data_IF_615275706005
#
_entry.id   IF_615275706005
#
_cell.length_a   1.000
_cell.length_b   1.000
_cell.length_c   1.000
_cell.angle_alpha   90.00
_cell.angle_beta   90.00
_cell.angle_gamma   90.00
#
_symmetry.space_group_name_H-M   'P 1'
#
loop_
_entity.id
_entity.type
_entity.pdbx_description
1 polymer ?
#
# COMPACT_ATOMS: atom_id res chain seq x y z
N UNK A 1 19.96 10.55 11.52
CA UNK A 1 19.20 9.52 12.10
C UNK A 1 18.53 8.40 10.48
N UNK A 2 17.91 9.43 9.82
CA UNK A 2 17.37 9.07 8.25
C UNK A 2 18.35 8.44 7.27
N UNK A 3 19.95 8.98 7.09
CA UNK A 3 20.94 8.75 6.29
C UNK A 3 21.24 7.54 7.09
N UNK A 4 21.39 6.69 8.78
CA UNK A 4 21.57 5.80 9.18
C UNK A 4 20.94 4.89 8.60
N UNK A 5 19.70 4.77 8.52
CA UNK A 5 18.67 4.37 8.23
C UNK A 5 18.46 3.65 7.03
N UNK A 6 19.11 4.63 5.90
CA UNK A 6 19.38 4.45 4.65
C UNK A 6 20.26 3.63 4.54
N UNK A 7 21.73 3.92 5.02
CA UNK A 7 22.72 2.91 5.06
C UNK A 7 22.33 1.60 5.82
N UNK A 8 22.00 1.23 7.01
CA UNK A 8 21.24 0.16 6.98
C UNK A 8 20.76 -0.70 5.95
N UNK A 9 19.70 0.20 5.62
CA UNK A 9 18.40 -0.58 3.93
C UNK A 9 19.42 -0.83 3.24
N UNK A 10 20.32 -0.17 2.91
CA UNK A 10 21.20 -0.50 1.50
C UNK A 10 21.85 -1.52 2.17
N UNK A 11 22.71 -2.03 2.87
CA UNK A 11 23.65 -3.04 3.20
C UNK A 11 22.94 -3.96 3.79
N UNK A 12 21.86 -3.71 4.58
CA UNK A 12 21.47 -5.12 5.43
C UNK A 12 20.31 -5.42 5.02
N UNK A 13 19.35 -4.87 4.71
CA UNK A 13 17.74 -5.18 4.22
C UNK A 13 17.70 -5.38 2.22
N UNK A 14 18.51 -4.77 1.76
CA UNK A 14 18.71 -4.94 0.35
C UNK A 14 18.69 -6.27 -0.05
N UNK A 15 20.45 -6.60 0.19
CA UNK A 15 21.16 -7.69 0.73
C UNK A 15 20.02 -9.32 1.33
N UNK A 16 19.45 -8.89 1.90
CA UNK A 16 18.74 -9.74 3.00
C UNK A 16 17.75 -10.22 1.76
N UNK A 17 16.65 -9.30 1.03
CA UNK A 17 15.40 -9.37 -0.01
C UNK A 17 15.94 -9.98 -1.09
N UNK A 18 17.57 -9.75 -1.89
CA UNK A 18 18.08 -10.69 -2.62
C UNK A 18 18.50 -12.06 -2.00
N UNK A 19 18.79 -12.81 -1.24
CA UNK A 19 18.88 -14.13 -0.32
C UNK A 19 17.34 -14.52 -0.68
N UNK A 20 16.24 -13.85 -0.38
CA UNK A 20 14.56 -14.29 -0.50
C UNK A 20 14.32 -14.18 -1.74
N UNK A 21 14.45 -13.37 -2.74
CA UNK A 21 14.16 -13.32 -4.18
C UNK A 21 14.67 -14.52 -4.67
N UNK A 22 16.32 -14.77 -4.47
CA UNK A 22 16.69 -16.23 -4.95
C UNK A 22 16.18 -17.18 -4.92
N UNK A 23 15.81 -17.56 -3.40
CA UNK A 23 15.45 -18.47 -2.56
C UNK A 23 13.79 -19.04 -3.32
N UNK A 24 12.79 -17.66 -3.19
CA UNK A 24 11.72 -18.11 -4.04
C UNK A 24 11.74 -17.78 -5.47
N UNK A 25 12.63 -17.83 -6.14
CA UNK A 25 13.33 -17.72 -7.44
C UNK A 25 12.06 -16.36 -8.49
N UNK A 26 12.42 -15.52 -7.71
CA UNK A 26 11.72 -13.65 -7.77
C UNK A 26 12.78 -13.49 -8.85
N UNK A 27 12.26 -12.80 -10.25
CA UNK A 27 13.25 -11.75 -10.38
C UNK A 27 13.12 -10.73 -9.50
N UNK A 28 14.36 -10.01 -9.75
CA UNK A 28 14.92 -8.73 -9.02
C UNK A 28 13.95 -6.98 -9.14
N UNK A 29 13.46 -7.49 -10.22
CA UNK A 29 12.37 -6.33 -10.65
C UNK A 29 10.81 -7.03 -9.97
N UNK A 30 10.64 -7.84 -10.11
CA UNK A 30 9.06 -8.48 -9.41
C UNK A 30 9.87 -8.45 -7.81
N UNK A 31 10.71 -8.29 -7.75
CA UNK A 31 10.78 -8.75 -5.84
C UNK A 31 10.84 -6.91 -5.74
N UNK A 32 11.53 -6.30 -6.26
CA UNK A 32 11.38 -4.70 -6.03
C UNK A 32 10.39 -3.91 -6.00
N UNK A 33 9.16 -4.52 -7.52
CA UNK A 33 7.51 -4.00 -7.57
C UNK A 33 6.77 -4.26 -6.10
N UNK A 34 7.12 -5.81 -5.61
CA UNK A 34 6.45 -6.35 -4.25
C UNK A 34 6.62 -5.45 -3.23
N UNK A 35 8.48 -5.45 -3.13
CA UNK A 35 8.29 -4.65 -1.69
C UNK A 35 7.83 -3.20 -1.98
N UNK A 36 8.12 -2.66 -2.91
CA UNK A 36 8.08 -1.09 -3.36
C UNK A 36 6.15 -1.17 -2.10
N UNK A 37 5.45 -2.01 -3.52
CA UNK A 37 3.71 -2.04 -3.02
C UNK A 37 3.75 -2.54 -1.37
N UNK A 38 4.28 -3.58 -0.90
CA UNK A 38 4.23 -3.94 0.55
C UNK A 38 4.61 -2.83 1.39
N UNK A 39 5.58 -2.34 1.23
CA UNK A 39 6.02 -0.80 1.68
C UNK A 39 5.19 0.29 1.66
N UNK A 40 4.81 0.22 0.68
CA UNK A 40 3.34 1.65 0.57
C UNK A 40 2.07 1.43 1.16
N UNK A 41 2.01 -0.41 2.09
CA UNK A 41 0.51 -0.81 2.44
C UNK A 41 0.82 -1.08 3.90
N UNK A 42 2.53 -0.91 4.98
CA UNK A 42 2.43 -1.41 5.61
C UNK A 42 2.37 -0.17 6.70
N UNK A 43 2.06 0.79 6.61
CA UNK A 43 1.95 1.86 7.22
C UNK A 43 -0.27 1.49 8.35
N UNK A 44 -0.58 1.58 6.29
CA UNK A 44 -1.89 1.80 6.87
C UNK A 44 -2.05 0.47 7.23
N UNK A 45 -1.75 -1.05 6.72
CA UNK A 45 -1.55 -2.00 7.58
C UNK A 45 -1.39 -2.44 9.46
N UNK A 46 -0.52 -1.09 9.93
CA UNK A 46 0.02 -1.42 10.82
C UNK A 46 -0.87 -0.45 11.74
N UNK A 47 -1.42 0.20 10.95
CA UNK A 47 -2.73 1.99 11.54
C UNK A 47 -3.75 0.89 11.97
N UNK A 48 -4.00 -0.10 11.05
CA UNK A 48 -5.51 -1.05 11.30
C UNK A 48 -5.28 -1.84 12.21
N UNK A 49 -4.00 -2.21 12.07
CA UNK A 49 -3.89 -3.73 13.52
C UNK A 49 -3.86 -3.30 14.87
N UNK A 50 -2.95 -1.62 14.90
CA UNK A 50 -2.91 -1.00 16.26
C UNK A 50 -4.31 -0.57 16.59
N UNK A 51 -5.42 0.02 15.88
CA UNK A 51 -6.53 0.05 16.09
C UNK A 51 -7.64 -0.83 16.12
N UNK A 52 -7.08 -2.05 15.86
CA UNK A 52 -8.13 -2.91 16.24
C UNK A 52 -7.86 -3.89 17.22
N UNK A 53 -6.50 -4.06 17.88
CA UNK A 53 -5.93 -4.37 19.39
C UNK A 53 -5.99 -3.71 19.94
N UNK A 54 -5.67 -2.49 19.93
CA UNK A 54 -5.22 -1.75 21.28
C UNK A 54 -5.69 -0.39 21.30
N UNK A 55 -7.57 -0.70 21.24
CA UNK A 55 -8.20 0.20 20.96
C UNK A 55 -8.68 -0.19 22.88
N UNK A 56 -8.40 -0.15 23.86
CA UNK A 56 -9.32 -0.45 25.29
C UNK A 56 -9.12 0.88 25.87
N UNK A 57 -8.76 1.99 25.84
CA UNK A 57 -9.10 3.33 26.93
C UNK A 57 -8.64 4.22 25.61
N UNK A 58 -9.11 6.09 25.97
CA UNK A 58 -9.19 6.34 25.04
C UNK A 58 -7.78 7.61 24.93
N UNK A 59 -6.93 7.27 25.87
CA UNK A 59 -5.07 7.76 25.79
C UNK A 59 -4.73 7.28 25.08
N UNK A 60 -4.72 5.82 24.70
CA UNK A 60 -3.53 5.14 23.57
C UNK A 60 -3.88 5.52 21.87
N UNK A 61 -5.55 5.61 21.47
CA UNK A 61 -5.79 5.68 20.24
C UNK A 61 -5.19 7.23 19.73
N UNK A 62 -5.07 8.29 20.49
CA UNK A 62 -4.58 9.80 20.06
C UNK A 62 -3.12 9.27 19.27
N UNK A 63 -2.04 8.42 20.20
CA UNK A 63 -1.04 8.33 19.96
C UNK A 63 -1.24 7.46 18.94
N UNK A 64 -1.46 6.66 18.66
CA UNK A 64 -1.45 5.70 17.38
C UNK A 64 -2.13 6.96 15.92
N UNK A 65 -2.93 7.16 15.91
CA UNK A 65 -3.44 8.03 15.14
C UNK A 65 -2.47 9.20 14.69
N UNK A 66 -1.83 9.85 15.52
CA UNK A 66 -0.85 11.07 15.59
C UNK A 66 0.31 10.77 14.73
N UNK A 67 0.93 9.12 15.37
CA UNK A 67 1.79 8.18 14.74
C UNK A 67 1.94 7.54 13.07
N UNK A 68 0.64 7.65 13.14
CA UNK A 68 0.33 7.00 11.47
C UNK A 68 0.09 8.48 10.36
N UNK A 69 -0.77 9.30 11.21
CA UNK A 69 -0.52 10.53 10.26
C UNK A 69 0.91 11.55 10.27
N UNK A 70 1.90 10.94 11.38
CA UNK A 70 3.40 11.78 10.91
C UNK A 70 3.42 10.92 9.76
N UNK A 71 3.87 9.43 9.94
CA UNK A 71 4.45 8.51 8.78
C UNK A 71 3.77 9.01 7.76
N UNK A 72 2.17 8.90 6.95
CA UNK A 72 2.38 9.39 5.98
C UNK A 72 2.74 10.83 5.16
N UNK A 73 3.04 11.56 5.93
CA UNK A 73 3.17 12.95 6.04
C UNK A 73 4.38 13.19 5.44
N UNK A 74 5.46 12.56 6.57
CA UNK A 74 6.90 12.02 5.85
C UNK A 74 7.03 11.69 4.61
N UNK A 75 6.40 10.63 4.60
CA UNK A 75 6.62 9.80 3.75
C UNK A 75 6.53 10.28 2.15
N UNK A 76 5.06 11.00 2.11
CA UNK A 76 5.06 11.56 0.98
C UNK A 76 5.71 13.14 0.95
N UNK A 77 6.23 13.97 1.71
CA UNK A 77 6.80 15.01 1.82
C UNK A 77 8.13 15.08 1.14
N UNK A 78 9.07 13.80 1.83
CA UNK A 78 10.22 13.10 1.43
C UNK A 78 10.02 12.77 -0.35
N UNK A 79 8.74 12.10 -0.48
CA UNK A 79 8.94 11.49 -1.86
C UNK A 79 8.65 12.66 -2.81
N UNK A 80 7.62 13.55 -2.55
CA UNK A 80 7.75 14.57 -3.06
C UNK A 80 8.97 16.12 -3.43
N UNK A 81 9.81 15.82 -2.44
CA UNK A 81 10.75 16.57 -2.78
C UNK A 81 11.71 15.63 -3.38
N UNK A 82 11.86 14.53 -3.40
CA UNK A 82 12.85 13.51 -4.18
C UNK A 82 12.56 13.25 -5.44
N UNK A 83 11.24 13.28 -5.92
CA UNK A 83 10.10 13.04 -6.78
C UNK A 83 10.41 14.60 -8.53
N UNK A 84 11.34 15.48 -7.42
CA UNK A 84 11.70 16.29 -8.90
C UNK A 84 12.85 16.26 -9.95
N UNK A 85 13.53 14.35 -9.85
CA UNK A 85 14.48 14.07 -10.55
C UNK A 85 13.91 12.98 -11.91
N UNK A 86 13.04 13.40 -12.60
CA UNK A 86 12.32 12.24 -13.69
C UNK A 86 11.76 12.81 -14.70
N UNK A 87 12.61 13.89 -15.73
CA UNK A 87 12.14 13.94 -16.85
C UNK A 87 11.85 13.17 -17.62
N UNK A 88 11.93 12.07 -17.33
CA UNK A 88 12.38 11.10 -18.41
C UNK A 88 11.16 10.05 -18.43
N UNK A 89 10.21 10.35 -17.25
CA UNK A 89 9.35 9.03 -17.12
C UNK A 89 7.59 9.56 -17.21
N UNK A 90 7.53 10.58 -17.68
CA UNK A 90 6.07 11.32 -17.41
C UNK A 90 5.24 10.66 -18.35
N UNK A 91 5.34 10.00 -19.96
CA UNK A 91 4.62 9.29 -20.21
C UNK A 91 4.56 8.12 -20.05
N UNK A 92 4.81 7.46 -19.07
CA UNK A 92 5.01 6.01 -18.65
C UNK A 92 4.28 5.69 -17.48
N UNK A 93 4.49 7.13 -16.55
CA UNK A 93 3.97 8.02 -15.00
C UNK A 93 2.31 7.57 -15.48
N UNK A 94 1.70 8.51 -16.93
CA UNK A 94 0.23 9.02 -17.26
C UNK A 94 -0.30 7.71 -17.60
N UNK A 95 0.03 6.82 -18.26
CA UNK A 95 -0.09 5.76 -19.06
C UNK A 95 -0.37 4.87 -17.67
N UNK A 96 0.43 4.74 -16.85
CA UNK A 96 0.54 3.85 -15.72
C UNK A 96 -0.70 3.87 -14.23
N UNK A 97 -0.55 5.61 -14.08
CA UNK A 97 -1.94 6.27 -13.22
C UNK A 97 -3.24 5.93 -13.97
N UNK A 98 -2.89 6.12 -15.25
CA UNK A 98 -4.61 6.34 -16.18
C UNK A 98 -5.11 4.84 -15.91
N UNK A 99 -3.91 3.53 -16.55
CA UNK A 99 -4.48 2.27 -16.36
C UNK A 99 -4.92 1.55 -15.31
N UNK A 100 -4.38 2.56 -13.82
CA UNK A 100 -4.79 2.15 -12.55
C UNK A 100 -6.28 2.38 -11.97
N UNK A 101 -6.30 3.97 -12.10
CA UNK A 101 -7.55 4.42 -11.99
C UNK A 101 -8.68 3.89 -12.85
N UNK A 102 -8.93 3.74 -14.04
CA UNK A 102 -9.53 3.16 -15.07
C UNK A 102 -9.81 1.53 -14.28
N UNK A 103 -9.16 0.65 -14.11
CA UNK A 103 -9.24 -0.22 -13.25
C UNK A 103 -9.83 -0.73 -12.48
N UNK A 104 -9.20 0.55 -11.05
CA UNK A 104 -9.99 0.61 -10.10
C UNK A 104 -11.42 0.92 -9.80
N UNK A 105 -11.76 1.72 -10.95
CA UNK A 105 -13.64 2.26 -11.28
C UNK A 105 -14.18 0.92 -11.87
N UNK A 106 -13.66 0.42 -12.79
CA UNK A 106 -14.35 -0.79 -13.11
C UNK A 106 -14.55 -2.11 -12.34
N UNK A 107 -13.27 -2.44 -11.39
CA UNK A 107 -13.70 -3.37 -10.34
C UNK A 107 -14.72 -2.55 -9.23
N UNK A 108 -15.08 -1.69 -9.01
CA UNK A 108 -15.81 -1.16 -7.82
C UNK A 108 -17.28 -1.23 -8.56
N UNK A 109 -17.41 -1.03 -10.14
CA UNK A 109 -18.77 -0.87 -10.72
C UNK A 109 -19.09 -2.46 -10.58
N UNK A 110 -18.29 -3.49 -10.89
CA UNK A 110 -18.21 -4.91 -10.92
C UNK A 110 -18.40 -5.21 -9.10
N UNK A 111 -18.07 -5.01 -8.52
CA UNK A 111 -18.34 -5.56 -7.23
C UNK A 111 -19.71 -4.89 -7.14
N UNK A 112 -20.29 -3.51 -6.97
CA UNK A 112 -21.28 -3.08 -7.13
C UNK A 112 -22.17 -3.81 -7.67
N UNK A 113 -22.17 -4.46 -8.67
CA UNK A 113 -23.26 -4.96 -9.56
C UNK A 113 -23.87 -6.19 -9.19
N UNK A 114 -22.42 -7.16 -8.72
CA UNK A 114 -22.03 -8.27 -7.78
C UNK A 114 -23.27 -8.90 -6.50
N UNK A 115 -22.95 -7.48 -6.04
CA UNK A 115 -23.28 -6.92 -4.41
C UNK A 115 -24.92 -6.87 -4.58
N UNK A 116 -25.64 -6.39 -6.07
CA UNK A 116 -26.66 -5.84 -5.98
C UNK A 116 -27.80 -7.43 -6.93
N UNK A 117 -27.32 -8.09 -7.54
CA UNK A 117 -27.72 -9.56 -8.09
C UNK A 117 -27.96 -9.97 -6.97
N UNK A 118 -26.85 -10.26 -6.13
CA UNK A 118 -26.75 -11.07 -5.09
C UNK A 118 -27.70 -11.08 -3.67
N UNK A 119 -28.02 -9.62 -3.27
CA UNK A 119 -29.06 -8.92 -2.77
C UNK A 119 -30.78 -9.01 -3.51
N UNK A 120 -30.59 -8.73 -4.64
CA UNK A 120 -31.79 -9.13 -5.34
C UNK A 120 -32.35 -11.01 -5.95
N UNK A 121 -31.13 -11.51 -5.91
CA UNK A 121 -31.56 -13.63 -5.74
C UNK A 121 -31.83 -13.56 -4.34
N UNK A 122 -31.29 -12.78 -3.35
CA UNK A 122 -31.42 -13.37 -2.21
C UNK A 122 -33.13 -13.24 -1.66
N UNK A 123 -33.80 -11.93 -2.37
CA UNK A 123 -35.16 -11.55 -2.01
C UNK A 123 -35.99 -11.98 -2.67
N UNK A 124 -35.60 -12.84 -3.81
CA UNK A 124 -36.91 -14.18 -4.70
C UNK A 124 -36.36 -15.57 -3.73
N UNK A 125 -35.16 -15.83 -2.91
CA UNK A 125 -35.30 -16.70 -2.32
C UNK A 125 -36.44 -17.15 -0.86
N UNK A 126 -36.38 -15.67 -0.48
CA UNK A 126 -37.12 -15.63 0.92
C UNK A 126 -38.50 -15.68 0.80
N UNK A 127 -39.22 -15.66 -0.21
CA UNK A 127 -40.06 -15.25 -0.80
C UNK A 127 -41.27 -16.54 -1.33
N UNK A 128 -40.12 -17.39 -1.51
CA UNK A 128 -41.02 -19.13 -2.16
C UNK A 128 -40.63 -19.57 -0.83
#
# INVERSE_FOLDING_TARGET
MFYALAIICDDYFVPSLEKISENLQLSEDVAGATFMAAGSSAPELFTSLIGVFITKGDVGVGTIVGSAVFNILVIIGVCGIFARQVDIIYLSIYLSVYLSVCLSIYLSIYIYLSIKVSKEVNSINDKS
#
